data_IF_121231473187
#
_entry.id   IF_121231473187
#
_cell.length_a   1.000
_cell.length_b   1.000
_cell.length_c   1.000
_cell.angle_alpha   90.00
_cell.angle_beta   90.00
_cell.angle_gamma   90.00
#
_symmetry.space_group_name_H-M   'P 1'
#
loop_
_entity.id
_entity.type
_entity.pdbx_description
1 polymer ?
#
# COMPACT_ATOMS: atom_id res chain seq x y z
N UNK A 1 31.96 25.82 37.40
CA UNK A 1 31.87 24.21 37.98
C UNK A 1 30.46 23.98 36.64
N UNK A 2 31.09 23.12 36.09
CA UNK A 2 30.88 23.02 34.60
C UNK A 2 30.59 21.88 34.69
N UNK A 3 28.84 21.10 34.15
CA UNK A 3 28.39 20.33 34.54
C UNK A 3 28.19 19.86 32.74
N UNK A 4 29.10 18.33 32.99
CA UNK A 4 29.10 17.70 31.28
C UNK A 4 28.02 16.75 31.25
N UNK A 5 27.05 17.67 30.19
CA UNK A 5 26.24 16.51 29.66
C UNK A 5 26.49 15.33 29.04
N UNK A 6 26.37 13.87 29.54
CA UNK A 6 26.83 12.68 28.86
C UNK A 6 25.81 12.51 27.83
N UNK A 7 26.36 12.57 26.62
CA UNK A 7 25.81 12.11 25.41
C UNK A 7 25.97 10.59 25.23
N UNK A 8 25.36 9.58 26.39
CA UNK A 8 25.39 8.19 26.48
C UNK A 8 24.32 7.54 25.42
N UNK A 9 23.47 8.26 24.95
CA UNK A 9 22.34 7.33 24.41
C UNK A 9 22.64 6.93 22.73
N UNK A 10 23.63 7.80 22.33
CA UNK A 10 23.63 7.60 20.65
C UNK A 10 24.12 5.88 20.59
N UNK A 11 25.11 5.30 21.44
CA UNK A 11 25.61 4.13 21.15
C UNK A 11 24.90 2.54 21.46
N UNK A 12 23.76 2.63 22.37
CA UNK A 12 23.26 2.01 22.41
C UNK A 12 22.09 1.50 21.19
N UNK A 13 21.34 2.56 20.95
CA UNK A 13 20.48 2.01 19.88
C UNK A 13 20.74 1.77 18.48
N UNK A 14 22.11 2.12 17.96
CA UNK A 14 23.38 1.74 17.39
C UNK A 14 23.66 0.06 17.42
N UNK A 15 24.18 -0.21 18.55
CA UNK A 15 23.63 -1.51 19.21
C UNK A 15 23.24 -2.33 18.77
N UNK A 16 21.71 -2.01 18.99
CA UNK A 16 20.22 -2.84 19.81
C UNK A 16 20.55 -2.92 17.83
N UNK A 17 19.93 -2.13 16.92
CA UNK A 17 20.20 -2.26 14.94
C UNK A 17 21.02 -2.99 14.71
N UNK A 18 22.43 -3.29 14.94
CA UNK A 18 23.17 -3.86 14.25
C UNK A 18 23.27 -5.61 14.92
N UNK A 19 22.95 -5.27 16.51
CA UNK A 19 22.19 -7.14 16.39
C UNK A 19 21.17 -7.58 15.94
N UNK A 20 20.36 -6.55 15.65
CA UNK A 20 18.69 -7.58 14.97
C UNK A 20 19.45 -7.46 13.21
N UNK A 21 20.20 -6.99 13.00
CA UNK A 21 20.64 -6.88 11.35
C UNK A 21 22.00 -8.15 11.32
N UNK A 22 22.25 -7.93 12.22
CA UNK A 22 23.31 -9.52 12.80
C UNK A 22 22.41 -11.15 12.53
N UNK A 23 21.30 -10.65 13.42
CA UNK A 23 20.95 -11.92 14.13
C UNK A 23 20.08 -12.41 12.57
N UNK A 24 19.39 -11.34 12.13
CA UNK A 24 18.99 -11.35 10.60
C UNK A 24 19.49 -11.92 9.42
N UNK A 25 20.90 -11.63 9.54
CA UNK A 25 22.22 -12.36 8.53
C UNK A 25 22.41 -13.82 8.94
N UNK A 26 22.22 -14.14 10.67
CA UNK A 26 22.67 -15.49 10.58
C UNK A 26 21.31 -16.74 10.25
N UNK A 27 20.32 -15.94 9.90
CA UNK A 27 19.17 -16.97 9.89
C UNK A 27 19.38 -17.38 8.52
N UNK A 28 19.72 -18.62 8.30
CA UNK A 28 19.91 -19.26 6.66
C UNK A 28 19.09 -19.16 5.53
N UNK A 29 19.08 -18.30 4.76
CA UNK A 29 18.09 -17.96 3.82
C UNK A 29 17.54 -18.86 3.29
N UNK A 30 16.54 -19.23 3.61
CA UNK A 30 15.79 -20.53 3.33
C UNK A 30 14.48 -19.57 1.84
N UNK A 31 14.89 -20.03 0.59
CA UNK A 31 14.38 -19.69 0.09
C UNK A 31 13.30 -20.90 -1.02
N UNK A 32 12.72 -20.50 -1.53
CA UNK A 32 11.77 -21.71 -2.20
C UNK A 32 12.29 -22.65 -3.30
N UNK A 33 12.00 -23.95 -2.92
CA UNK A 33 12.75 -24.69 -3.87
C UNK A 33 11.62 -25.74 -4.54
N UNK A 34 11.66 -26.06 -5.92
CA UNK A 34 10.49 -26.72 -6.20
C UNK A 34 11.11 -28.33 -5.90
N UNK A 35 9.78 -28.62 -4.95
CA UNK A 35 9.92 -30.53 -4.45
C UNK A 35 9.91 -31.01 -5.63
N UNK A 36 10.94 -32.44 -5.61
CA UNK A 36 10.84 -33.46 -6.39
C UNK A 36 9.55 -34.39 -6.63
N UNK A 37 9.03 -34.13 -7.54
CA UNK A 37 7.58 -34.76 -7.65
C UNK A 37 7.25 -35.96 -8.59
N UNK A 38 6.49 -37.08 -8.45
CA UNK A 38 6.12 -37.75 -9.56
C UNK A 38 4.80 -37.67 -9.71
N UNK A 39 4.40 -38.43 -10.67
CA UNK A 39 2.89 -38.07 -11.10
C UNK A 39 2.15 -38.90 -10.16
N UNK A 40 1.02 -38.24 -9.31
CA UNK A 40 0.61 -39.10 -7.84
C UNK A 40 -0.32 -40.21 -8.75
N UNK A 41 -0.87 -40.41 -9.85
CA UNK A 41 -1.70 -41.23 -10.31
C UNK A 41 -0.53 -42.47 -10.77
N UNK A 42 0.64 -42.84 -11.12
CA UNK A 42 1.67 -43.82 -11.01
C UNK A 42 1.81 -43.72 -9.46
N UNK A 43 1.59 -43.50 -8.81
CA UNK A 43 1.46 -43.56 -6.97
C UNK A 43 0.54 -44.42 -6.28
N UNK A 44 -0.64 -43.97 -7.00
CA UNK A 44 -1.90 -45.13 -6.84
C UNK A 44 -1.42 -46.04 -7.67
N UNK A 45 -1.10 -46.75 -8.48
CA UNK A 45 -1.08 -47.22 -9.45
C UNK A 45 -0.17 -48.35 -8.74
N UNK A 46 0.91 -48.00 -8.35
CA UNK A 46 1.83 -48.47 -7.65
C UNK A 46 1.46 -49.13 -6.09
N UNK A 47 0.44 -48.64 -5.35
CA UNK A 47 -0.10 -48.97 -4.12
C UNK A 47 -1.29 -50.38 -4.65
N UNK A 48 -1.99 -49.79 -5.54
CA UNK A 48 -2.90 -50.78 -5.88
C UNK A 48 -2.32 -52.10 -6.49
N UNK A 49 -1.16 -52.06 -7.23
CA UNK A 49 -0.03 -53.11 -7.92
C UNK A 49 0.17 -53.84 -6.48
N UNK A 50 0.80 -52.98 -5.17
CA UNK A 50 1.17 -53.94 -4.07
C UNK A 50 0.19 -54.40 -3.27
N UNK A 51 -0.84 -53.47 -3.43
CA UNK A 51 -1.93 -53.98 -2.27
C UNK A 51 -2.78 -55.76 -2.76
N UNK A 52 -2.72 -55.80 -4.52
CA UNK A 52 -3.12 -56.59 -5.23
C UNK A 52 -2.65 -57.34 -5.32
N UNK A 53 -0.70 -57.62 -5.22
CA UNK A 53 -0.01 -58.48 -4.63
C UNK A 53 -0.08 -59.25 -3.40
N UNK A 54 0.18 -58.68 -2.73
CA UNK A 54 -0.59 -59.08 -1.13
C UNK A 54 -1.24 -59.75 -0.84
N UNK A 55 -2.57 -59.26 -1.36
CA UNK A 55 -3.91 -59.92 -1.52
C UNK A 55 -3.77 -61.49 -2.43
N UNK A 56 -3.15 -61.54 -3.67
CA UNK A 56 -2.52 -62.44 -4.43
C UNK A 56 -1.90 -63.75 -3.82
N UNK A 57 -0.45 -62.73 -3.01
CA UNK A 57 0.22 -63.69 -1.93
C UNK A 57 -0.45 -64.87 -1.04
N UNK A 58 -1.50 -64.02 -0.24
CA UNK A 58 -2.48 -64.30 0.42
C UNK A 58 -3.22 -65.70 0.50
N UNK A 59 -4.21 -65.28 -0.91
CA UNK A 59 -4.87 -66.63 -1.09
C UNK A 59 -4.08 -67.76 -1.97
N UNK A 60 -2.88 -67.59 -2.48
CA UNK A 60 -2.38 -68.44 -3.41
C UNK A 60 -1.35 -69.45 -2.34
N UNK A 61 -1.09 -68.59 -1.15
CA UNK A 61 -0.05 -69.29 -0.89
C UNK A 61 -0.82 -70.51 0.34
N UNK A 62 -0.09 -71.71 0.83
CA UNK A 62 -0.73 -71.98 2.09
C UNK A 62 -0.05 -71.51 3.45
N UNK A 63 -0.98 -72.00 4.49
CA UNK A 63 -0.42 -72.12 5.92
C UNK A 63 0.76 -72.23 6.10
N UNK A 64 1.46 -71.78 6.79
CA UNK A 64 2.20 -70.54 7.53
C UNK A 64 2.70 -69.51 6.36
N UNK A 65 2.55 -69.64 5.21
CA UNK A 65 3.38 -68.40 4.66
C UNK A 65 2.72 -67.30 3.73
N UNK A 66 1.29 -67.52 4.21
CA UNK A 66 0.00 -66.38 3.54
C UNK A 66 1.01 -65.10 4.38
N UNK A 67 1.47 -65.11 5.91
CA UNK A 67 1.87 -64.14 6.23
C UNK A 67 2.80 -63.04 5.33
N UNK A 68 3.53 -63.62 4.74
CA UNK A 68 4.34 -62.63 3.89
C UNK A 68 3.26 -62.29 3.03
N UNK A 69 2.10 -62.18 2.89
CA UNK A 69 0.95 -61.28 1.77
C UNK A 69 0.95 -59.73 2.58
N UNK A 70 1.23 -60.41 3.79
CA UNK A 70 1.02 -58.52 4.54
C UNK A 70 2.18 -57.92 4.37
N UNK A 71 3.54 -58.06 4.27
CA UNK A 71 4.50 -57.42 3.96
C UNK A 71 4.35 -56.44 2.56
N UNK A 72 3.75 -56.44 1.35
CA UNK A 72 3.46 -55.76 0.24
C UNK A 72 1.99 -54.43 0.41
N UNK A 73 1.28 -55.35 1.86
CA UNK A 73 0.34 -54.15 2.27
C UNK A 73 0.79 -53.17 3.03
N UNK A 74 1.73 -53.98 4.06
CA UNK A 74 2.83 -52.60 4.91
C UNK A 74 3.50 -51.84 4.19
N UNK A 75 3.85 -52.10 2.85
CA UNK A 75 4.73 -51.05 2.17
C UNK A 75 3.98 -50.28 0.87
N UNK A 76 2.33 -50.54 0.72
CA UNK A 76 1.91 -49.69 -0.05
C UNK A 76 1.42 -48.84 1.05
N UNK A 77 1.24 -48.80 3.01
CA UNK A 77 0.84 -47.41 3.45
C UNK A 77 1.55 -46.15 3.33
N UNK A 78 2.89 -46.85 3.11
CA UNK A 78 3.76 -45.18 2.96
C UNK A 78 3.42 -44.40 1.94
N UNK A 79 3.20 -45.41 1.04
CA UNK A 79 3.44 -44.70 -0.69
C UNK A 79 1.87 -44.04 -1.07
N UNK A 80 0.67 -44.37 -0.01
CA UNK A 80 -0.66 -44.01 -0.07
C UNK A 80 -0.33 -42.23 0.92
N UNK A 81 0.54 -42.73 1.68
CA UNK A 81 0.66 -41.11 2.99
C UNK A 81 1.43 -40.87 1.92
N UNK A 82 2.06 -40.84 1.09
CA UNK A 82 3.17 -39.79 -0.22
C UNK A 82 2.00 -39.24 -0.45
N UNK A 83 1.37 -39.32 -1.22
CA UNK A 83 0.07 -38.72 -2.28
C UNK A 83 -0.24 -37.35 -1.38
N UNK A 84 -0.04 -36.22 -2.05
CA UNK A 84 -0.78 -34.84 -1.58
C UNK A 84 -1.69 -34.80 -2.90
N UNK A 85 -2.83 -33.76 -2.79
CA UNK A 85 -3.80 -33.34 -3.37
C UNK A 85 -3.20 -31.94 -3.44
N UNK A 86 -3.03 -31.09 -3.99
CA UNK A 86 -2.58 -29.30 -4.48
C UNK A 86 -4.16 -28.73 -5.05
N UNK A 87 -4.88 -27.70 -4.49
CA UNK A 87 -5.60 -27.16 -5.17
C UNK A 87 -5.08 -25.98 -6.17
N UNK A 88 -5.68 -25.92 -6.96
CA UNK A 88 -5.44 -24.19 -7.87
C UNK A 88 -5.52 -23.36 -6.72
N UNK A 89 -4.31 -22.69 -6.98
CA UNK A 89 -4.26 -21.73 -6.13
C UNK A 89 -3.77 -21.40 -5.10
N UNK A 90 -2.97 -23.05 -4.51
CA UNK A 90 -2.55 -23.63 -3.42
C UNK A 90 -0.91 -23.90 -3.54
N UNK A 91 -0.22 -24.22 -2.40
CA UNK A 91 0.95 -24.54 -2.87
C UNK A 91 1.48 -25.50 -1.48
N UNK A 92 1.55 -26.58 -2.10
CA UNK A 92 1.79 -27.54 -0.14
C UNK A 92 3.53 -27.74 0.18
N UNK A 93 4.17 -27.17 1.03
CA UNK A 93 5.06 -26.77 1.50
C UNK A 93 5.41 -28.38 2.25
N UNK A 94 6.54 -28.91 1.71
CA UNK A 94 6.75 -30.44 1.67
C UNK A 94 8.11 -30.52 3.45
N UNK A 95 7.62 -30.54 4.30
CA UNK A 95 9.17 -30.72 5.27
C UNK A 95 9.27 -32.41 5.75
N UNK A 96 10.40 -33.22 5.93
CA UNK A 96 10.63 -34.80 5.93
C UNK A 96 11.50 -34.14 7.43
N UNK A 97 11.68 -34.94 8.31
CA UNK A 97 11.84 -34.81 9.71
C UNK A 97 12.50 -33.18 10.27
N UNK A 98 12.01 -32.31 9.89
CA UNK A 98 12.02 -31.42 10.57
C UNK A 98 12.76 -30.04 9.20
N UNK A 99 13.58 -30.86 8.14
CA UNK A 99 13.75 -30.42 7.02
C UNK A 99 12.99 -29.76 6.13
N UNK A 100 13.24 -28.62 5.38
CA UNK A 100 12.20 -28.66 4.11
C UNK A 100 13.01 -29.22 3.07
N UNK A 101 11.72 -29.66 2.44
CA UNK A 101 12.49 -30.54 0.92
C UNK A 101 12.38 -29.65 0.23
N UNK A 102 11.26 -28.94 -0.40
CA UNK A 102 10.50 -28.09 -1.33
C UNK A 102 8.70 -28.32 -1.60
N UNK A 103 8.48 -26.99 -2.19
CA UNK A 103 6.72 -26.94 -2.61
C UNK A 103 6.64 -27.53 -4.03
N UNK A 104 5.32 -28.00 -3.53
CA UNK A 104 4.66 -28.12 -5.00
C UNK A 104 3.58 -26.97 -5.07
N UNK A 105 3.63 -26.47 -6.53
CA UNK A 105 2.87 -25.67 -6.83
C UNK A 105 1.64 -26.18 -7.85
N UNK A 106 2.32 -27.34 -8.45
CA UNK A 106 1.54 -27.68 -9.56
C UNK A 106 -0.17 -28.22 -8.97
N UNK A 107 -1.27 -27.64 -9.45
CA UNK A 107 -2.36 -28.19 -9.07
C UNK A 107 -2.36 -29.66 -9.72
N UNK A 108 -2.53 -30.32 -8.65
CA UNK A 108 -3.67 -31.88 -9.05
C UNK A 108 -2.99 -32.91 -8.02
N UNK A 109 -2.84 -34.29 -8.05
CA UNK A 109 -2.29 -35.32 -7.71
C UNK A 109 -0.64 -35.57 -7.62
N UNK A 110 -0.29 -35.18 -6.85
CA UNK A 110 1.29 -35.64 -6.74
C UNK A 110 1.87 -36.36 -5.99
N UNK A 111 2.94 -37.65 -6.51
CA UNK A 111 3.55 -38.24 -5.54
C UNK A 111 4.36 -37.66 -4.85
N UNK A 112 4.91 -37.38 -3.39
CA UNK A 112 5.48 -37.17 -2.71
C UNK A 112 6.57 -37.87 -2.16
N UNK A 113 7.76 -37.00 -1.26
CA UNK A 113 8.44 -38.35 -0.16
C UNK A 113 7.43 -38.37 0.97
N UNK A 114 7.24 -39.64 0.86
CA UNK A 114 6.64 -40.56 2.34
C UNK A 114 6.85 -40.05 3.54
N UNK A 115 6.15 -39.88 4.85
CA UNK A 115 6.29 -39.75 6.19
C UNK A 115 6.19 -38.05 5.76
N UNK A 116 6.40 -37.25 5.17
CA UNK A 116 6.73 -35.97 5.26
C UNK A 116 5.12 -34.95 5.53
N UNK A 117 5.20 -34.11 6.45
CA UNK A 117 4.62 -32.91 6.79
C UNK A 117 4.36 -31.98 5.60
N UNK A 118 2.99 -32.04 5.33
CA UNK A 118 2.45 -31.04 4.28
C UNK A 118 1.71 -29.57 4.78
N UNK A 119 2.19 -28.96 4.64
CA UNK A 119 1.48 -27.57 4.68
C UNK A 119 1.15 -26.80 3.60
N UNK A 120 -0.46 -26.56 3.36
CA UNK A 120 -1.11 -25.97 2.92
C UNK A 120 -0.32 -24.11 3.13
N UNK A 121 -0.72 -23.48 1.65
CA UNK A 121 -0.32 -22.39 1.57
C UNK A 121 -1.43 -21.43 0.44
N UNK A 122 -2.15 -20.73 0.49
CA UNK A 122 -2.74 -20.18 -0.62
C UNK A 122 -1.61 -18.86 -1.18
N UNK A 123 -1.33 -18.93 -2.33
CA UNK A 123 -0.91 -18.41 -3.42
C UNK A 123 -1.78 -17.40 -4.00
N UNK A 124 -2.83 -17.17 -3.74
CA UNK A 124 -3.95 -16.34 -4.07
C UNK A 124 -3.68 -15.27 -3.83
N UNK A 125 -4.09 -13.99 -4.56
CA UNK A 125 -4.04 -12.48 -4.24
C UNK A 125 -5.14 -12.46 -3.31
N UNK A 126 -4.60 -11.65 -2.02
CA UNK A 126 -5.63 -11.32 -0.84
C UNK A 126 -5.44 -10.10 -0.86
N UNK A 127 -6.18 -9.17 -0.11
CA UNK A 127 -6.40 -7.93 0.71
C UNK A 127 -6.68 -7.76 2.05
N UNK A 128 -6.13 -6.85 2.36
CA UNK A 128 -6.29 -6.16 3.73
C UNK A 128 -6.37 -4.92 3.93
N UNK A 129 -7.24 -4.30 4.81
CA UNK A 129 -7.81 -2.81 5.24
C UNK A 129 -6.62 -2.65 6.18
N UNK A 130 -5.56 -1.48 6.49
CA UNK A 130 -4.71 -1.02 7.66
C UNK A 130 -5.57 -0.62 8.76
N UNK A 131 -5.27 -0.65 10.26
CA UNK A 131 -6.01 0.16 11.01
C UNK A 131 -6.07 1.25 10.64
N UNK A 132 -6.85 1.94 11.30
CA UNK A 132 -7.23 3.61 11.37
C UNK A 132 -5.86 4.35 12.09
N UNK A 133 -4.86 5.17 10.99
CA UNK A 133 -3.87 5.41 12.18
C UNK A 133 -4.11 6.61 11.85
N UNK A 134 -4.05 7.59 13.43
CA UNK A 134 -3.75 8.85 13.45
C UNK A 134 -1.94 9.11 13.56
N UNK A 135 -1.43 9.94 12.75
CA UNK A 135 0.11 10.08 12.35
C UNK A 135 -0.10 12.14 12.55
N UNK A 136 1.08 12.82 12.51
CA UNK A 136 1.52 13.80 12.04
C UNK A 136 1.78 13.77 10.90
N UNK A 137 1.04 14.65 9.51
CA UNK A 137 1.40 15.16 8.59
C UNK A 137 3.07 15.79 8.94
N UNK A 138 3.68 16.22 7.90
CA UNK A 138 4.86 16.81 7.45
C UNK A 138 4.90 18.28 8.48
N UNK A 139 3.41 18.90 7.97
CA UNK A 139 3.34 20.34 8.81
C UNK A 139 3.28 20.06 9.88
N UNK A 140 2.95 19.00 10.62
CA UNK A 140 2.86 18.68 11.85
C UNK A 140 0.90 18.46 12.46
N UNK A 141 0.42 18.25 11.43
CA UNK A 141 -1.23 17.91 11.49
C UNK A 141 -1.53 16.89 11.66
N UNK A 142 -2.66 16.75 13.22
CA UNK A 142 -2.58 15.25 13.23
C UNK A 142 -4.19 15.22 11.85
N UNK A 143 -3.35 13.64 11.03
CA UNK A 143 -4.48 12.98 10.32
C UNK A 143 -4.32 11.55 10.72
N UNK A 144 -5.92 11.33 10.22
CA UNK A 144 -6.49 9.58 9.89
C UNK A 144 -5.63 9.68 9.19
N UNK A 145 -5.28 8.30 8.24
CA UNK A 145 -4.79 7.51 7.29
C UNK A 145 -5.02 6.23 7.44
N UNK A 146 -5.91 5.60 6.78
CA UNK A 146 -6.01 4.21 6.18
C UNK A 146 -5.25 3.60 4.62
N UNK A 147 -5.00 2.72 4.80
CA UNK A 147 -4.64 1.86 3.22
C UNK A 147 -4.89 0.58 3.24
N UNK A 148 -5.74 0.01 1.73
CA UNK A 148 -5.89 -1.15 1.51
C UNK A 148 -4.60 -1.67 0.81
N UNK A 149 -4.13 -2.70 1.27
CA UNK A 149 -2.78 -3.72 0.80
C UNK A 149 -3.31 -4.63 0.08
N UNK A 150 -2.91 -4.80 -1.07
CA UNK A 150 -3.31 -5.92 -1.97
C UNK A 150 -2.49 -6.84 -2.26
N UNK A 151 -1.88 -8.13 -1.62
CA UNK A 151 -0.60 -9.08 -1.92
C UNK A 151 -0.97 -10.36 -2.39
N UNK A 152 -0.04 -11.21 -2.29
CA UNK A 152 0.26 -12.72 -2.54
C UNK A 152 1.47 -13.23 -1.94
N UNK A 153 1.77 -14.49 -1.65
CA UNK A 153 2.65 -14.96 -1.45
C UNK A 153 3.48 -15.59 -2.60
N UNK A 154 4.82 -14.79 -2.62
CA UNK A 154 5.42 -15.43 -3.37
C UNK A 154 6.52 -16.81 -3.15
N UNK A 155 6.87 -16.18 -2.44
CA UNK A 155 8.13 -17.46 -1.48
C UNK A 155 7.40 -18.10 -0.41
N UNK A 156 6.90 -19.70 -0.75
CA UNK A 156 5.94 -20.27 0.57
C UNK A 156 7.08 -20.33 1.49
N UNK A 157 8.37 -20.79 1.06
CA UNK A 157 9.43 -21.30 2.16
C UNK A 157 9.61 -20.35 3.19
N UNK A 158 9.44 -19.36 2.84
CA UNK A 158 10.22 -17.88 3.50
C UNK A 158 8.38 -17.55 4.46
N UNK A 159 7.75 -17.95 3.56
CA UNK A 159 6.06 -17.42 4.26
C UNK A 159 6.15 -18.39 5.61
N UNK A 160 6.34 -19.67 5.50
CA UNK A 160 5.97 -20.73 6.97
C UNK A 160 7.55 -20.47 7.43
N UNK A 161 8.70 -20.30 7.06
CA UNK A 161 9.96 -20.51 8.20
C UNK A 161 10.60 -19.43 8.47
N UNK A 162 10.47 -18.11 7.72
CA UNK A 162 10.95 -17.22 8.06
C UNK A 162 10.48 -16.10 9.24
N UNK A 163 9.00 -16.26 9.23
CA UNK A 163 8.20 -15.22 10.22
C UNK A 163 6.87 -16.60 10.77
N UNK A 164 6.07 -15.77 11.90
CA UNK A 164 5.71 -16.67 12.67
C UNK A 164 4.49 -16.99 11.66
N UNK A 165 3.90 -15.36 11.70
CA UNK A 165 2.41 -15.13 10.74
C UNK A 165 3.12 -14.24 9.70
N UNK A 166 3.10 -14.44 8.45
CA UNK A 166 2.99 -14.05 7.29
C UNK A 166 2.48 -12.67 7.11
N UNK A 167 1.03 -13.18 7.64
CA UNK A 167 -0.28 -12.24 7.48
C UNK A 167 -0.11 -10.97 8.35
N UNK A 168 0.39 -11.21 9.66
CA UNK A 168 0.60 -10.50 11.13
C UNK A 168 1.80 -10.01 10.62
N UNK A 169 2.57 -10.35 10.06
CA UNK A 169 4.29 -9.39 10.06
C UNK A 169 3.78 -8.45 8.81
N UNK A 170 3.03 -8.47 7.49
CA UNK A 170 3.16 -7.41 6.45
C UNK A 170 1.69 -6.48 6.86
N UNK A 171 0.98 -6.64 7.76
CA UNK A 171 0.19 -5.58 8.43
C UNK A 171 0.88 -4.90 9.13
N UNK A 172 1.82 -5.32 10.45
CA UNK A 172 2.38 -4.69 11.05
C UNK A 172 3.60 -4.06 9.93
N UNK A 173 4.01 -4.38 9.18
CA UNK A 173 4.88 -3.45 8.24
C UNK A 173 4.48 -2.52 7.28
N UNK A 174 2.90 -2.97 6.51
CA UNK A 174 2.50 -2.31 6.00
C UNK A 174 1.89 -1.02 6.98
N UNK A 175 1.59 -1.02 8.09
CA UNK A 175 1.64 0.35 9.35
C UNK A 175 2.32 1.12 9.72
N UNK A 176 3.52 1.11 9.59
CA UNK A 176 4.60 0.80 10.00
C UNK A 176 5.19 1.76 8.47
N UNK A 177 5.04 1.56 7.43
CA UNK A 177 5.15 2.35 6.68
C UNK A 177 4.49 3.05 5.96
N UNK A 178 3.08 3.03 6.14
CA UNK A 178 2.29 4.39 6.46
C UNK A 178 2.10 5.25 6.95
N UNK A 179 2.64 4.71 8.71
CA UNK A 179 3.00 6.19 9.24
C UNK A 179 4.52 6.91 8.60
N UNK A 180 5.36 5.80 8.67
CA UNK A 180 6.85 6.90 7.39
C UNK A 180 6.41 7.87 6.50
N UNK A 181 5.47 7.25 5.33
CA UNK A 181 4.71 8.02 4.50
C UNK A 181 3.91 9.56 4.88
N UNK A 182 3.16 8.95 5.37
CA UNK A 182 2.22 10.10 6.51
C UNK A 182 3.02 11.24 6.80
N UNK A 183 4.16 11.12 7.66
CA UNK A 183 4.99 12.11 8.09
C UNK A 183 5.56 12.70 7.49
N UNK A 184 6.05 12.43 5.89
CA UNK A 184 7.08 12.60 4.77
C UNK A 184 6.20 13.50 4.07
N UNK A 185 5.25 13.89 4.01
CA UNK A 185 4.36 14.63 3.06
C UNK A 185 3.19 15.29 3.79
N UNK A 186 3.18 16.58 3.24
CA UNK A 186 1.51 17.42 4.18
C UNK A 186 0.27 16.69 3.95
N UNK A 187 -0.60 17.12 4.51
CA UNK A 187 -2.12 16.76 3.88
C UNK A 187 -2.47 17.50 2.67
N UNK A 188 -2.08 18.94 2.86
CA UNK A 188 -2.39 19.46 1.75
C UNK A 188 -1.04 20.51 1.08
N UNK A 189 -0.89 20.43 -0.14
CA UNK A 189 0.60 21.16 -0.60
C UNK A 189 -0.12 22.64 -1.22
N UNK A 190 0.91 23.08 -1.48
CA UNK A 190 0.87 24.65 -2.53
C UNK A 190 0.84 23.96 -4.13
N UNK A 191 0.91 24.71 -5.06
CA UNK A 191 0.28 24.10 -6.02
C UNK A 191 1.91 24.10 -6.46
N UNK A 192 2.29 22.72 -7.04
CA UNK A 192 3.00 22.06 -7.41
C UNK A 192 3.84 21.09 -6.51
N UNK A 193 3.70 21.13 -5.03
CA UNK A 193 3.92 20.58 -4.38
C UNK A 193 3.10 19.49 -3.85
N UNK A 194 4.46 18.02 -3.60
CA UNK A 194 3.59 16.67 -3.35
C UNK A 194 3.04 17.07 -2.14
N UNK A 195 1.57 16.23 -1.86
CA UNK A 195 0.76 16.18 -0.70
C UNK A 195 -0.06 14.98 -1.10
N UNK A 196 -0.11 14.05 0.16
CA UNK A 196 -0.70 13.09 1.03
C UNK A 196 -2.66 13.36 -0.29
N UNK A 197 -3.07 14.57 -0.39
CA UNK A 197 -4.12 14.39 -1.25
C UNK A 197 -4.17 14.62 -2.70
N UNK A 198 -3.10 15.63 -2.75
CA UNK A 198 -2.78 15.96 -4.58
C UNK A 198 -2.33 15.24 -5.21
N UNK A 199 -1.36 14.32 -4.75
CA UNK A 199 -0.36 13.32 -4.93
C UNK A 199 -0.61 11.90 -4.77
N UNK A 200 -1.72 11.42 -4.35
CA UNK A 200 -2.01 10.19 -3.68
C UNK A 200 -1.82 8.84 -4.92
N UNK A 201 -1.84 8.94 -6.09
CA UNK A 201 -1.52 8.12 -7.06
C UNK A 201 0.00 7.77 -7.03
N UNK A 202 1.07 8.68 -6.65
CA UNK A 202 2.33 8.87 -6.94
C UNK A 202 3.12 8.55 -5.19
N UNK A 203 2.23 8.94 -4.36
CA UNK A 203 2.30 8.51 -2.78
C UNK A 203 2.17 7.25 -2.43
N UNK A 204 0.95 6.54 -3.08
CA UNK A 204 0.48 5.34 -3.20
C UNK A 204 1.29 4.61 -3.80
N UNK A 205 2.26 4.37 -4.56
CA UNK A 205 3.12 4.39 -5.56
C UNK A 205 4.75 3.93 -4.52
N UNK A 206 4.44 5.10 -4.21
CA UNK A 206 5.90 4.98 -3.33
C UNK A 206 5.89 3.94 -1.86
N UNK A 207 4.29 3.96 -1.24
CA UNK A 207 4.18 3.44 -0.23
C UNK A 207 4.31 1.80 -0.83
N UNK A 208 3.91 1.70 -1.75
CA UNK A 208 3.97 -0.29 -2.39
C UNK A 208 5.35 -0.74 -2.20
N UNK A 209 5.89 0.60 -2.30
CA UNK A 209 7.55 0.46 -2.69
C UNK A 209 8.36 0.08 -1.71
N UNK A 210 8.26 1.04 -0.22
CA UNK A 210 8.58 0.70 1.20
C UNK A 210 7.91 -0.44 1.63
N UNK A 211 6.63 -1.19 1.16
CA UNK A 211 6.29 -2.16 1.89
C UNK A 211 6.76 -3.17 1.19
N UNK A 212 6.75 -3.42 -0.01
CA UNK A 212 7.28 -4.61 -0.58
C UNK A 212 9.06 -4.50 -0.35
N UNK A 213 9.74 -3.88 -0.15
CA UNK A 213 11.07 -4.21 0.41
C UNK A 213 10.89 -5.21 2.12
N UNK A 214 10.05 -4.17 2.69
CA UNK A 214 9.82 -4.95 3.93
C UNK A 214 9.52 -6.09 4.02
N UNK A 215 8.46 -6.76 3.12
CA UNK A 215 7.22 -7.45 2.63
C UNK A 215 7.99 -8.92 2.13
N UNK A 216 9.32 -8.59 1.68
CA UNK A 216 10.18 -9.80 1.08
C UNK A 216 11.09 -10.77 2.13
N UNK A 217 10.83 -10.03 3.55
CA UNK A 217 11.51 -11.30 4.31
C UNK A 217 10.33 -12.01 4.61
N UNK A 218 9.10 -11.57 4.46
CA UNK A 218 8.01 -13.25 4.72
C UNK A 218 7.83 -13.82 3.52
N UNK A 219 8.49 -13.24 2.31
CA UNK A 219 8.40 -14.12 1.11
C UNK A 219 7.08 -13.54 1.05
N UNK A 220 6.48 -12.34 1.08
CA UNK A 220 5.81 -11.63 0.67
C UNK A 220 5.36 -10.72 -1.04
N UNK A 221 4.92 -11.00 -1.72
CA UNK A 221 4.98 -10.20 -3.10
C UNK A 221 3.62 -8.96 -3.21
N UNK A 222 4.13 -7.73 -3.06
CA UNK A 222 3.08 -6.51 -2.74
C UNK A 222 2.64 -6.36 -3.92
N UNK A 223 1.53 -6.63 -4.56
CA UNK A 223 0.83 -6.30 -5.82
C UNK A 223 0.37 -4.91 -6.31
N UNK A 224 -0.28 -4.25 -4.70
CA UNK A 224 -0.78 -2.78 -4.74
C UNK A 224 -0.99 -2.16 -3.55
N UNK A 225 -0.64 -1.05 -3.42
CA UNK A 225 -1.01 -0.05 -2.66
C UNK A 225 -2.18 0.82 -2.40
N UNK A 226 -3.17 1.03 -2.06
CA UNK A 226 -3.94 2.74 -2.09
C UNK A 226 -4.33 3.20 -0.96
N UNK A 227 -4.52 3.94 -0.76
CA UNK A 227 -4.76 5.19 0.49
C UNK A 227 -6.51 4.77 0.23
N UNK A 228 -6.95 4.56 1.37
CA UNK A 228 -8.81 4.49 1.46
C UNK A 228 -9.31 5.77 1.84
N UNK A 229 -8.45 6.34 2.98
CA UNK A 229 -9.08 7.17 3.80
C UNK A 229 -7.81 7.86 4.30
N UNK A 230 -8.21 9.25 4.17
CA UNK A 230 -7.39 9.96 4.41
C UNK A 230 -8.00 11.46 4.87
N UNK A 231 -8.06 11.75 6.38
CA UNK A 231 -8.78 13.08 6.91
C UNK A 231 -8.05 13.84 7.89
N UNK A 232 -8.21 14.88 8.58
CA UNK A 232 -7.82 15.31 9.14
C UNK A 232 -8.23 14.73 10.46
N UNK A 233 -7.79 14.89 11.87
CA UNK A 233 -7.63 14.30 12.67
C UNK A 233 -9.46 14.96 13.85
N UNK A 234 -10.14 14.27 13.83
CA UNK A 234 -11.41 15.32 14.32
C UNK A 234 -11.12 16.66 15.30
N UNK A 235 -9.97 16.55 15.84
CA UNK A 235 -10.16 17.47 16.73
C UNK A 235 -9.75 19.40 15.97
N UNK A 236 -8.99 18.58 14.89
CA UNK A 236 -8.53 19.62 14.24
C UNK A 236 -9.43 20.25 12.87
N UNK A 237 -10.19 19.28 12.53
CA UNK A 237 -11.17 18.48 11.39
C UNK A 237 -11.30 20.52 10.87
N UNK A 238 -12.01 20.93 11.79
CA UNK A 238 -12.97 22.14 12.26
C UNK A 238 -12.00 23.53 12.04
N UNK A 239 -10.76 23.23 12.30
CA UNK A 239 -10.02 25.10 12.25
C UNK A 239 -9.35 24.27 11.25
N UNK A 240 -9.00 23.75 9.90
CA UNK A 240 -8.61 23.44 9.04
C UNK A 240 -9.79 23.50 7.85
N UNK A 241 -10.86 23.27 7.94
CA UNK A 241 -12.09 23.73 7.32
C UNK A 241 -12.01 25.23 7.07
N UNK A 242 -12.02 25.84 8.53
CA UNK A 242 -12.02 27.04 8.41
C UNK A 242 -10.94 27.76 7.52
N UNK A 243 -9.35 27.39 7.89
CA UNK A 243 -8.20 27.91 7.10
C UNK A 243 -8.43 27.95 5.60
N UNK A 244 -8.90 26.19 4.90
CA UNK A 244 -9.54 26.56 3.55
C UNK A 244 -9.98 26.84 3.10
N UNK A 245 -11.16 27.64 3.83
CA UNK A 245 -12.42 28.78 3.74
C UNK A 245 -11.35 29.77 3.25
N UNK A 246 -11.01 30.11 4.48
CA UNK A 246 -10.15 31.95 4.35
C UNK A 246 -9.28 32.08 3.06
N UNK A 247 -8.35 30.92 2.84
CA UNK A 247 -7.49 30.78 1.32
C UNK A 247 -8.07 30.74 -0.04
N UNK A 248 -9.51 29.97 0.67
CA UNK A 248 -10.55 30.06 -0.85
C UNK A 248 -10.88 30.87 -1.36
N UNK A 249 -11.37 31.91 0.20
CA UNK A 249 -11.72 33.42 -0.63
C UNK A 249 -10.50 34.32 -0.51
N UNK A 250 -9.89 34.23 0.12
CA UNK A 250 -8.57 35.31 -0.71
C UNK A 250 -8.10 35.02 -1.81
N UNK A 251 -7.84 33.83 -2.54
CA UNK A 251 -7.62 33.26 -3.70
C UNK A 251 -8.87 33.54 -4.87
N UNK A 252 -10.06 33.28 -4.51
CA UNK A 252 -11.29 33.76 -5.32
C UNK A 252 -11.22 35.58 -5.56
N UNK A 253 -10.72 36.15 -4.47
CA UNK A 253 -10.65 37.42 -4.72
C UNK A 253 -9.44 38.29 -5.51
N UNK A 254 -8.38 37.39 -5.45
CA UNK A 254 -7.08 37.54 -6.46
C UNK A 254 -7.32 37.55 -7.63
N UNK A 255 -8.57 36.54 -7.83
CA UNK A 255 -8.78 35.97 -9.49
C UNK A 255 -10.05 37.64 -9.53
N UNK A 256 -10.83 37.66 -9.48
CA UNK A 256 -11.21 38.72 -9.25
C UNK A 256 -10.46 40.19 -9.64
N UNK A 257 -9.70 40.46 -9.03
CA UNK A 257 -9.12 41.50 -8.89
C UNK A 257 -7.60 41.58 -10.27
N UNK A 258 -7.39 40.58 -10.33
CA UNK A 258 -6.73 40.13 -11.81
C UNK A 258 -7.76 40.18 -13.09
N UNK A 259 -8.89 39.39 -12.73
CA UNK A 259 -9.70 39.82 -13.62
C UNK A 259 -9.85 41.19 -14.10
N UNK A 260 -10.40 41.51 -13.14
CA UNK A 260 -10.84 43.14 -12.92
C UNK A 260 -9.93 44.40 -14.06
N UNK A 261 -8.89 44.09 -13.45
CA UNK A 261 -7.67 44.64 -14.05
C UNK A 261 -7.13 44.71 -15.52
N UNK A 262 -7.30 43.18 -16.08
CA UNK A 262 -7.67 43.07 -17.53
C UNK A 262 -8.97 43.28 -18.08
N UNK A 263 -9.96 43.38 -17.70
CA UNK A 263 -11.23 44.17 -18.03
C UNK A 263 -10.55 45.51 -18.68
N UNK A 264 -9.80 45.98 -17.41
CA UNK A 264 -10.26 47.71 -17.30
C UNK A 264 -8.97 48.34 -18.52
N UNK A 265 -7.62 47.57 -18.50
CA UNK A 265 -6.81 47.07 -19.89
C UNK A 265 -7.50 46.97 -20.85
N UNK A 266 -8.08 46.50 -20.96
CA UNK A 266 -8.71 46.23 -22.05
C UNK A 266 -9.61 47.02 -22.80
N UNK A 267 -10.63 47.43 -21.88
CA UNK A 267 -11.59 48.85 -22.28
C UNK A 267 -10.90 49.77 -22.63
N UNK A 268 -9.46 50.42 -21.82
CA UNK A 268 -8.95 51.66 -21.79
C UNK A 268 -8.41 51.34 -23.43
N UNK A 269 -7.72 50.29 -23.90
CA UNK A 269 -6.74 49.87 -25.06
C UNK A 269 -7.97 50.05 -26.44
N UNK A 270 -9.39 49.37 -26.50
CA UNK A 270 -10.52 49.84 -26.95
C UNK A 270 -10.72 50.93 -27.38
N UNK A 271 -10.84 51.92 -26.64
CA UNK A 271 -11.05 53.24 -26.29
C UNK A 271 -10.43 54.21 -27.05
N UNK A 272 -9.26 53.77 -27.10
CA UNK A 272 -8.35 54.81 -27.16
C UNK A 272 -7.87 54.39 -29.08
N UNK A 273 -7.93 52.60 -29.23
CA UNK A 273 -7.92 52.28 -30.72
C UNK A 273 -9.06 52.66 -31.54
N UNK A 274 -9.76 53.10 -31.18
CA UNK A 274 -11.85 53.56 -31.63
C UNK A 274 -11.54 54.85 -31.85
N UNK A 275 -10.42 55.78 -30.91
CA UNK A 275 -10.87 57.45 -30.92
C UNK A 275 -12.22 57.70 -30.32
N UNK A 276 -13.03 56.43 -29.35
CA UNK A 276 -14.05 56.79 -29.10
C UNK A 276 -13.89 58.36 -28.09
N UNK A 277 -13.13 58.34 -27.49
CA UNK A 277 -13.11 59.03 -26.04
C UNK A 277 -11.50 59.87 -26.28
N UNK A 278 -11.02 61.22 -26.42
CA UNK A 278 -9.75 61.89 -25.70
C UNK A 278 -9.84 62.04 -24.71
N UNK A 279 -9.17 60.96 -23.77
CA UNK A 279 -8.79 60.84 -22.34
C UNK A 279 -7.42 61.34 -21.63
N UNK A 280 -7.70 62.61 -21.10
CA UNK A 280 -5.87 63.27 -20.13
C UNK A 280 -5.71 61.74 -19.16
N UNK A 281 -4.97 62.04 -18.67
CA UNK A 281 -4.05 60.77 -17.84
C UNK A 281 -5.32 61.32 -15.97
N UNK A 282 -5.86 62.06 -16.01
CA UNK A 282 -6.69 62.84 -14.66
C UNK A 282 -8.14 61.90 -14.71
N UNK A 283 -8.63 62.00 -16.13
CA UNK A 283 -9.87 61.54 -16.39
C UNK A 283 -9.59 59.66 -16.68
N UNK A 284 -8.49 58.84 -16.61
CA UNK A 284 -8.41 58.00 -16.75
C UNK A 284 -8.09 57.47 -15.99
N UNK A 285 -7.65 58.01 -14.99
CA UNK A 285 -7.37 57.21 -13.68
C UNK A 285 -8.79 56.97 -12.68
N UNK A 286 -9.42 58.49 -12.81
CA UNK A 286 -11.11 58.35 -12.18
C UNK A 286 -11.74 57.35 -13.04
N UNK A 287 -11.74 57.28 -14.08
CA UNK A 287 -12.30 55.72 -15.13
C UNK A 287 -11.67 54.50 -13.86
N UNK A 288 -10.44 54.57 -14.55
CA UNK A 288 -9.76 53.08 -13.73
C UNK A 288 -10.17 52.71 -12.08
N UNK A 289 -10.32 54.13 -11.67
CA UNK A 289 -10.98 53.85 -10.09
C UNK A 289 -12.44 53.35 -9.86
N UNK A 290 -12.97 54.10 -10.47
CA UNK A 290 -14.66 53.78 -10.54
C UNK A 290 -15.00 52.48 -11.58
N UNK A 291 -14.09 52.10 -12.05
CA UNK A 291 -14.66 50.36 -12.73
C UNK A 291 -13.58 49.15 -11.52
N UNK A 292 -12.61 49.57 -11.63
CA UNK A 292 -12.14 48.80 -10.56
C UNK A 292 -13.21 48.64 -9.12
N UNK A 293 -14.26 49.63 -8.24
CA UNK A 293 -14.79 49.73 -7.50
C UNK A 293 -16.26 49.10 -7.98
N UNK A 294 -16.69 48.64 -9.26
CA UNK A 294 -17.57 48.32 -9.52
C UNK A 294 -17.27 46.45 -9.59
N UNK A 295 -16.42 46.20 -10.54
CA UNK A 295 -15.99 45.34 -10.68
C UNK A 295 -15.15 44.62 -9.69
N UNK A 296 -14.36 45.25 -8.68
CA UNK A 296 -14.65 44.62 -7.54
C UNK A 296 -15.15 43.98 -6.25
N UNK A 297 -16.71 44.64 -5.86
CA UNK A 297 -17.66 45.24 -5.07
C UNK A 297 -18.03 43.63 -4.69
N UNK A 298 -18.34 43.03 -4.12
CA UNK A 298 -19.44 42.04 -3.84
C UNK A 298 -20.55 41.70 -3.58
N UNK A 299 -21.14 43.65 -3.55
CA UNK A 299 -22.45 44.29 -3.91
C UNK A 299 -22.71 44.56 -5.27
N UNK A 300 -24.23 44.26 -5.81
CA UNK A 300 -24.56 44.88 -7.08
C UNK A 300 -24.49 46.44 -6.62
N UNK A 301 -23.52 47.06 -7.16
CA UNK A 301 -23.41 48.91 -7.13
C UNK A 301 -24.45 49.43 -8.28
N UNK A 302 -25.35 50.13 -7.54
CA UNK A 302 -26.28 51.20 -7.57
C UNK A 302 -25.58 52.79 -8.16
N UNK A 303 -25.71 52.80 -9.39
CA UNK A 303 -24.68 53.71 -10.38
C UNK A 303 -25.48 55.43 -9.66
N UNK A 304 -25.56 55.98 -9.29
CA UNK A 304 -25.80 57.49 -8.70
C UNK A 304 -25.62 58.10 -10.12
N UNK A 305 -26.40 58.38 -10.87
CA UNK A 305 -25.91 59.59 -12.42
C UNK A 305 -26.23 60.94 -11.83
N UNK A 306 -25.37 61.77 -11.67
CA UNK A 306 -25.69 62.96 -11.00
C UNK A 306 -25.91 63.94 -12.26
N UNK A 307 -27.00 63.76 -12.72
CA UNK A 307 -27.71 64.47 -14.30
C UNK A 307 -27.12 65.92 -14.30
N UNK A 308 -26.43 66.40 -13.42
CA UNK A 308 -25.91 68.24 -13.28
C UNK A 308 -26.71 68.63 -12.60
N UNK A 309 -26.48 69.85 -11.79
CA UNK A 309 -27.58 70.92 -11.58
C UNK A 309 -27.53 71.94 -12.25
N UNK A 310 -28.56 71.73 -13.07
CA UNK A 310 -29.16 73.14 -14.14
C UNK A 310 -29.20 74.38 -13.52
N UNK A 311 -28.66 74.81 -12.54
CA UNK A 311 -28.78 76.05 -11.88
C UNK A 311 -27.00 76.74 -11.92
N UNK A 312 -27.11 77.34 -12.95
CA UNK A 312 -26.11 78.36 -13.65
C UNK A 312 -26.87 79.70 -12.94
N UNK A 313 -26.91 80.46 -12.07
CA UNK A 313 -26.75 81.89 -11.76
C UNK A 313 -26.03 82.88 -12.33
#
# INVERSE_FOLDING_TARGET
MSQRIDTGGGNEQAGAAASIDAAAAAATPISERPAGTANGFLGILVMLALVGLGALVFFVTPAPLQALGVIPVLLALPIGASLVVVAPGEAAVIEFFGRYVGTVRTPGLAWTVPLAIRRRVSVRVRNFETGRIKVNDAAGNPVEIVAIVVWRVADTAKAVYAVDSFTDFVAVQAESALRRIASTYPYDGAEGERSLRGSTSQVSEELAVEVAERATAAGVDIVEVRISHLAYAPEIAQAMLRRQQADAIVAARERVVEGAVGMVELALRQLSEHEIVDLDDERKAAMVSNLMVVLCSDQPTSPIVNAGTLYSA
#
